data_IF_962744916972
#
_entry.id   IF_962744916972
#
_cell.length_a   1.000
_cell.length_b   1.000
_cell.length_c   1.000
_cell.angle_alpha   90.00
_cell.angle_beta   90.00
_cell.angle_gamma   90.00
#
_symmetry.space_group_name_H-M   'P 1'
#
loop_
_entity.id
_entity.type
_entity.pdbx_description
1 polymer ?
#
# COMPACT_ATOMS: atom_id res chain seq x y z
N UNK A 1 1.56 25.13 -26.71
CA UNK A 1 1.30 24.79 -25.52
C UNK A 1 0.60 23.66 -25.02
N UNK A 2 1.69 22.45 -24.50
CA UNK A 2 0.98 21.25 -24.35
C UNK A 2 -0.16 21.57 -22.71
N UNK A 3 -0.76 21.59 -22.92
CA UNK A 3 -1.78 20.83 -22.16
C UNK A 3 -1.29 19.78 -21.42
N UNK A 4 -0.79 19.55 -20.39
CA UNK A 4 -1.02 18.55 -19.00
C UNK A 4 -2.45 18.16 -18.81
N UNK A 5 -2.59 16.90 -19.45
CA UNK A 5 -4.16 16.28 -19.72
C UNK A 5 -3.93 15.39 -18.29
N UNK A 6 -4.30 16.27 -17.00
CA UNK A 6 -4.06 15.25 -15.64
C UNK A 6 -5.15 14.53 -15.96
N UNK A 7 -5.07 13.03 -15.96
CA UNK A 7 -6.36 11.95 -15.77
C UNK A 7 -6.88 11.58 -14.18
N UNK A 8 -7.64 12.05 -13.77
CA UNK A 8 -7.96 11.01 -12.21
C UNK A 8 -8.25 9.85 -12.14
N UNK A 9 -8.27 9.67 -11.41
CA UNK A 9 -8.87 7.85 -10.65
C UNK A 9 -9.56 8.71 -9.06
N UNK A 10 -10.58 7.15 -9.30
CA UNK A 10 -11.17 7.90 -7.49
C UNK A 10 -10.58 5.79 -6.95
N UNK A 11 -10.67 6.30 -5.76
CA UNK A 11 -10.19 5.61 -4.75
C UNK A 11 -11.57 4.39 -4.28
N UNK A 12 -11.30 3.67 -3.44
CA UNK A 12 -12.49 2.33 -3.25
C UNK A 12 -13.01 3.34 -1.87
N UNK A 13 -12.11 4.09 -1.34
CA UNK A 13 -12.81 4.67 0.01
C UNK A 13 -14.01 5.59 -0.45
N UNK A 14 -13.93 6.12 -1.64
CA UNK A 14 -15.33 7.27 -2.08
C UNK A 14 -16.67 5.96 -2.34
N UNK A 15 -16.36 5.22 -2.25
CA UNK A 15 -17.81 4.46 -1.88
C UNK A 15 -17.91 3.39 -1.65
N UNK A 16 -17.07 2.59 -0.33
CA UNK A 16 -16.84 1.44 0.15
C UNK A 16 -17.70 0.24 0.21
N UNK A 17 -19.39 0.95 0.31
CA UNK A 17 -20.26 -0.12 0.82
C UNK A 17 -21.01 -0.63 -0.57
N UNK A 18 -20.40 0.27 -1.90
CA UNK A 18 -21.34 -0.64 -3.22
C UNK A 18 -20.42 -1.97 -3.69
N UNK A 19 -21.15 -3.06 -4.28
CA UNK A 19 -20.16 -3.78 -4.85
C UNK A 19 -19.59 -2.99 -6.13
N UNK A 20 -18.95 -4.07 -6.76
CA UNK A 20 -17.56 -3.50 -7.61
C UNK A 20 -18.15 -3.29 -8.41
N UNK A 21 -19.18 -3.66 -8.93
CA UNK A 21 -19.44 -3.68 -10.41
C UNK A 21 -20.14 -1.76 -10.38
N UNK A 22 -21.19 -1.97 -9.12
CA UNK A 22 -21.40 -0.82 -8.84
C UNK A 22 -20.68 0.71 -8.97
N UNK A 23 -19.10 -0.02 -8.20
CA UNK A 23 -17.93 0.79 -7.83
C UNK A 23 -17.80 1.25 -9.46
N UNK A 24 -17.26 0.79 -9.64
CA UNK A 24 -17.04 0.27 -11.52
C UNK A 24 -17.66 1.73 -12.19
N UNK A 25 -19.19 1.35 -11.92
CA UNK A 25 -20.23 2.51 -12.95
C UNK A 25 -20.48 3.73 -12.86
N UNK A 26 -20.07 3.50 -10.86
CA UNK A 26 -19.59 5.31 -10.75
C UNK A 26 -18.20 5.56 -10.83
N UNK A 27 -17.41 5.22 -11.07
CA UNK A 27 -16.11 5.58 -12.04
C UNK A 27 -16.12 6.20 -13.38
N UNK A 28 -16.90 5.38 -13.79
CA UNK A 28 -16.94 5.56 -15.47
C UNK A 28 -18.13 7.01 -15.32
N UNK A 29 -19.07 7.02 -14.98
CA UNK A 29 -20.23 8.35 -14.68
C UNK A 29 -19.32 9.44 -14.01
N UNK A 30 -18.80 9.40 -12.92
CA UNK A 30 -17.71 10.41 -12.81
C UNK A 30 -16.77 11.11 -13.80
N UNK A 31 -16.64 10.23 -14.52
CA UNK A 31 -15.68 10.43 -15.81
C UNK A 31 -14.11 10.09 -15.11
N UNK A 32 -13.86 9.06 -14.44
CA UNK A 32 -12.22 8.48 -13.97
C UNK A 32 -11.77 8.22 -14.94
N UNK A 33 -10.68 8.00 -15.19
CA UNK A 33 -9.78 6.90 -15.88
C UNK A 33 -9.16 6.18 -15.45
N UNK A 34 -9.09 6.26 -14.32
CA UNK A 34 -8.79 4.84 -13.18
C UNK A 34 -9.27 4.59 -12.22
N UNK A 35 -9.44 3.17 -11.60
CA UNK A 35 -9.64 3.39 -9.92
C UNK A 35 -8.56 3.04 -9.37
N UNK A 36 -8.66 2.79 -8.18
CA UNK A 36 -7.85 1.96 -7.40
C UNK A 36 -8.90 1.22 -6.23
N UNK A 37 -8.66 -0.32 -6.27
CA UNK A 37 -9.55 -0.92 -5.79
C UNK A 37 -8.94 -1.37 -4.66
N UNK A 38 -9.80 -1.65 -3.57
CA UNK A 38 -8.91 -2.10 -2.43
C UNK A 38 -9.48 -3.67 -2.45
N UNK A 39 -8.71 -4.94 -1.36
CA UNK A 39 -8.78 -6.29 -1.30
C UNK A 39 -10.36 -7.00 -1.86
N UNK A 40 -11.22 -6.17 -2.56
CA UNK A 40 -12.18 -6.55 -2.94
C UNK A 40 -12.79 -7.74 -4.31
N UNK A 41 -11.71 -7.90 -4.62
CA UNK A 41 -11.88 -8.54 -6.35
C UNK A 41 -10.88 -10.04 -6.00
N UNK A 42 -12.12 -11.09 -6.75
CA UNK A 42 -11.30 -12.12 -7.10
C UNK A 42 -10.90 -11.88 -8.46
N UNK A 43 -9.64 -11.87 -8.48
CA UNK A 43 -8.48 -11.73 -9.80
C UNK A 43 -8.79 -12.80 -10.51
N UNK A 44 -9.64 -11.83 -12.02
CA UNK A 44 -8.90 -12.16 -13.42
C UNK A 44 -9.06 -11.28 -14.40
N UNK A 45 -8.49 -10.59 -14.84
CA UNK A 45 -8.47 -9.29 -15.82
C UNK A 45 -6.96 -8.64 -15.53
N UNK A 46 -6.86 -7.08 -16.51
CA UNK A 46 -5.74 -6.73 -16.42
C UNK A 46 -5.59 -5.68 -15.32
N UNK A 47 -6.18 -5.89 -14.50
CA UNK A 47 -6.46 -5.12 -13.36
C UNK A 47 -5.53 -6.03 -12.43
N UNK A 48 -4.58 -5.46 -11.12
CA UNK A 48 -4.43 -6.51 -9.84
C UNK A 48 -4.36 -5.38 -8.27
N UNK A 49 -4.25 -5.99 -7.47
CA UNK A 49 -4.54 -5.76 -6.48
C UNK A 49 -2.89 -5.33 -6.51
N UNK A 50 -3.14 -3.48 -5.37
CA UNK A 50 -1.89 -2.67 -4.74
C UNK A 50 -2.40 -3.08 -3.25
N UNK A 51 -1.04 -4.03 -2.75
CA UNK A 51 -1.37 -4.50 -1.66
C UNK A 51 -1.03 -3.65 -0.40
N UNK A 52 -1.01 -2.69 0.54
CA UNK A 52 -0.22 -1.78 1.28
C UNK A 52 -0.74 -2.18 2.75
N UNK A 53 1.45 -2.86 2.92
CA UNK A 53 1.60 -3.45 4.46
C UNK A 53 0.52 -2.84 5.26
N UNK A 54 0.98 -1.61 5.91
CA UNK A 54 0.45 -0.48 6.39
C UNK A 54 -1.32 -0.60 6.32
N UNK A 55 -1.92 -0.68 5.44
CA UNK A 55 -3.42 -0.90 5.51
C UNK A 55 -3.69 -1.88 5.89
N UNK A 56 -3.54 -2.87 5.16
CA UNK A 56 -3.56 -4.48 5.24
C UNK A 56 -3.87 -4.71 7.54
N UNK A 57 -2.48 -4.15 7.83
CA UNK A 57 -2.02 -4.38 8.93
C UNK A 57 -3.41 -3.58 9.79
N UNK A 58 -3.77 -2.22 9.57
CA UNK A 58 -4.47 -1.36 10.28
C UNK A 58 -6.25 -2.13 10.05
N UNK A 59 -6.31 -2.90 8.73
CA UNK A 59 -7.93 -3.22 8.75
C UNK A 59 -7.99 -4.56 9.02
N UNK A 60 -7.00 -5.14 10.07
CA UNK A 60 -7.64 -6.16 10.91
C UNK A 60 -7.57 -7.59 9.82
N UNK A 61 -7.51 -7.81 8.51
CA UNK A 61 -7.97 -8.77 7.89
C UNK A 61 -7.11 -9.67 7.89
N UNK A 62 -7.01 -10.90 7.87
CA UNK A 62 -6.34 -12.03 7.40
C UNK A 62 -6.10 -12.96 6.11
N UNK A 63 -6.90 -12.45 5.46
CA UNK A 63 -7.17 -13.11 4.22
C UNK A 63 -6.36 -12.57 3.10
N UNK A 64 -5.51 -13.22 2.89
CA UNK A 64 -4.10 -12.62 1.78
C UNK A 64 -4.31 -13.53 0.54
N UNK A 65 -4.07 -12.33 -0.70
CA UNK A 65 -4.41 -13.38 -2.11
C UNK A 65 -2.89 -12.80 -3.04
N UNK A 66 -1.83 -13.73 -3.02
CA UNK A 66 -0.94 -13.12 -3.51
C UNK A 66 -1.10 -13.23 -4.91
N UNK A 67 -1.78 -13.69 -5.55
CA UNK A 67 -1.90 -14.29 -6.97
C UNK A 67 -2.27 -13.55 -7.41
N UNK A 68 -3.39 -12.34 -7.06
CA UNK A 68 -4.01 -11.25 -7.31
C UNK A 68 -3.31 -9.64 -7.08
N UNK A 69 -1.81 -9.72 -6.49
CA UNK A 69 -1.11 -8.50 -6.09
C UNK A 69 -0.22 -8.44 -7.72
N UNK A 70 -0.14 -7.10 -7.64
CA UNK A 70 0.75 -6.42 -8.75
C UNK A 70 1.95 -5.13 -8.37
N UNK A 71 1.67 -4.73 -7.11
CA UNK A 71 2.37 -3.86 -6.23
C UNK A 71 2.45 -4.22 -5.22
N UNK A 72 3.07 -3.96 -3.98
CA UNK A 72 3.66 -3.94 -2.95
C UNK A 72 3.54 -2.90 -2.12
N UNK A 73 2.74 -1.96 -1.78
CA UNK A 73 3.18 -0.66 -0.79
C UNK A 73 3.67 -1.05 0.39
N UNK A 74 5.13 -0.72 0.67
CA UNK A 74 5.58 -0.79 2.39
C UNK A 74 6.19 0.22 3.23
N UNK A 75 6.06 0.11 4.41
CA UNK A 75 6.02 1.45 5.17
C UNK A 75 6.36 1.03 6.72
N UNK A 76 7.15 1.39 7.27
CA UNK A 76 7.46 1.09 8.90
C UNK A 76 6.43 1.65 9.89
N UNK A 77 5.82 1.34 11.39
CA UNK A 77 5.61 1.74 12.46
C UNK A 77 6.71 1.62 13.63
N UNK A 78 7.77 2.16 13.90
CA UNK A 78 8.60 1.95 14.57
C UNK A 78 8.50 2.74 15.99
N UNK A 79 7.03 2.94 16.54
CA UNK A 79 6.07 2.90 17.80
C UNK A 79 5.44 2.21 18.48
N UNK A 80 5.42 1.96 19.54
CA UNK A 80 4.47 0.77 20.30
C UNK A 80 3.06 1.72 20.45
N UNK A 81 3.05 2.84 20.49
CA UNK A 81 1.76 3.60 21.21
C UNK A 81 1.03 4.93 19.84
N UNK A 82 0.15 5.02 19.41
CA UNK A 82 -0.37 4.54 19.79
C UNK A 82 -0.87 3.07 19.26
N UNK A 83 -2.03 2.16 19.79
CA UNK A 83 -2.63 0.89 19.13
C UNK A 83 -2.78 1.00 18.22
N UNK A 84 -3.03 -0.25 16.98
CA UNK A 84 -3.17 -0.34 15.45
C UNK A 84 -4.12 0.06 14.87
N UNK A 85 -5.34 0.59 15.74
CA UNK A 85 -6.28 1.15 14.82
C UNK A 85 -6.62 2.91 15.40
N UNK A 86 -5.78 3.02 16.25
CA UNK A 86 -5.19 4.32 15.99
C UNK A 86 -4.12 5.02 15.31
N UNK A 87 -3.42 4.23 14.19
CA UNK A 87 -2.20 4.61 13.71
C UNK A 87 -2.72 5.52 12.35
N UNK A 88 -2.11 6.38 11.84
CA UNK A 88 -2.20 7.44 11.14
C UNK A 88 -1.12 7.08 10.21
N UNK A 89 -1.70 7.67 8.90
CA UNK A 89 -0.62 8.01 7.97
C UNK A 89 0.76 8.50 7.78
N UNK A 90 0.65 9.83 9.21
CA UNK A 90 1.56 10.33 9.45
C UNK A 90 2.52 9.27 10.28
N UNK A 91 2.32 8.11 10.92
CA UNK A 91 3.13 7.36 11.58
C UNK A 91 3.41 6.56 11.08
N UNK A 92 3.59 6.66 9.12
CA UNK A 92 4.43 5.60 7.91
C UNK A 92 6.05 6.19 8.29
N UNK A 93 6.62 5.59 8.07
CA UNK A 93 8.33 6.01 8.39
C UNK A 93 8.63 4.77 7.64
N UNK A 94 10.31 5.11 7.93
CA UNK A 94 11.25 3.21 6.91
C UNK A 94 10.90 2.47 7.72
N UNK A 95 10.75 1.30 7.13
CA UNK A 95 11.03 -0.46 7.91
C UNK A 95 12.31 -0.62 8.73
N UNK A 96 12.12 -0.98 10.09
CA UNK A 96 13.51 -1.31 10.50
C UNK A 96 12.43 -2.32 11.71
N UNK A 97 13.96 -2.87 12.53
CA UNK A 97 13.34 -3.92 13.71
C UNK A 97 12.48 -4.04 14.31
N UNK A 98 11.70 -2.52 14.41
CA UNK A 98 11.06 -2.30 15.67
C UNK A 98 9.31 -1.90 15.02
N UNK A 99 9.37 -2.01 13.38
CA UNK A 99 8.11 -1.80 13.01
C UNK A 99 7.09 -3.17 13.34
N UNK A 100 5.73 -2.45 13.70
CA UNK A 100 5.00 -3.00 14.85
C UNK A 100 3.86 -3.22 13.63
N UNK A 101 3.67 -3.02 12.55
CA UNK A 101 3.30 -3.52 11.44
C UNK A 101 3.25 -5.65 10.66
N UNK A 102 4.46 -5.27 10.83
CA UNK A 102 5.05 -6.96 10.70
C UNK A 102 5.56 -6.73 9.08
N UNK A 103 6.00 -5.66 8.39
CA UNK A 103 5.97 -5.57 6.94
C UNK A 103 6.96 -6.37 6.46
N UNK A 104 7.90 -6.99 7.39
CA UNK A 104 9.15 -8.00 6.77
C UNK A 104 8.42 -9.39 6.52
N UNK A 105 7.07 -9.81 7.38
CA UNK A 105 6.32 -11.08 7.65
C UNK A 105 5.53 -11.17 6.33
N UNK A 106 4.95 -9.95 6.70
CA UNK A 106 3.86 -10.09 5.10
C UNK A 106 4.30 -10.23 4.10
N UNK A 107 5.52 -9.43 3.29
CA UNK A 107 6.18 -9.41 2.63
C UNK A 107 6.91 -11.14 2.14
N UNK A 108 7.21 -11.65 3.00
CA UNK A 108 8.16 -12.87 2.99
C UNK A 108 6.75 -14.30 3.25
N UNK A 109 5.11 -13.19 3.32
CA UNK A 109 4.65 -14.52 3.54
C UNK A 109 3.87 -14.20 1.49
N UNK A 110 3.83 -13.38 1.05
CA UNK A 110 3.37 -12.90 -0.11
C UNK A 110 4.51 -13.28 -1.44
N UNK A 111 5.85 -13.11 -0.80
CA UNK A 111 7.09 -13.89 -2.09
C UNK A 111 7.22 -15.38 -1.94
N UNK A 112 6.56 -15.78 -0.90
CA UNK A 112 6.54 -17.08 -0.31
C UNK A 112 5.49 -17.65 -1.64
N UNK A 113 4.68 -17.42 -1.32
CA UNK A 113 3.56 -17.64 -2.44
C UNK A 113 3.17 -17.31 -3.95
N UNK A 114 4.44 -16.86 -4.36
CA UNK A 114 4.70 -16.45 -5.38
C UNK A 114 4.80 -14.91 -6.19
N UNK A 115 4.65 -14.19 -5.68
CA UNK A 115 4.81 -12.65 -5.64
C UNK A 115 6.67 -12.24 -6.24
N UNK A 116 6.93 -11.53 -7.47
CA UNK A 116 7.88 -11.05 -8.28
C UNK A 116 7.90 -9.54 -8.79
N UNK A 117 6.70 -9.09 -8.21
CA UNK A 117 6.16 -7.48 -8.83
C UNK A 117 7.61 -6.38 -7.81
N UNK A 118 7.25 -5.38 -8.13
CA UNK A 118 7.81 -4.29 -7.49
C UNK A 118 7.52 -4.14 -6.02
N UNK A 119 8.34 -3.61 -4.90
CA UNK A 119 7.99 -3.06 -3.86
C UNK A 119 8.22 -1.67 -3.43
N UNK A 120 7.07 -0.92 -3.58
CA UNK A 120 7.73 0.73 -3.41
C UNK A 120 7.35 0.91 -1.93
N UNK A 121 8.32 1.53 -1.61
CA UNK A 121 8.46 2.75 -0.14
C UNK A 121 7.54 3.55 -0.18
N UNK A 122 6.60 3.55 0.61
CA UNK A 122 5.72 4.85 1.19
C UNK A 122 5.49 5.33 2.62
N UNK A 123 6.40 5.74 2.73
CA UNK A 123 6.51 6.65 3.80
C UNK A 123 5.98 8.12 3.75
N UNK A 124 4.76 8.47 5.06
CA UNK A 124 4.52 9.49 5.08
C UNK A 124 4.10 10.15 6.12
N UNK A 125 5.61 10.11 7.41
CA UNK A 125 5.90 10.65 8.08
C UNK A 125 6.78 11.98 8.03
N UNK A 126 6.21 12.99 8.88
CA UNK A 126 6.58 14.54 8.15
C UNK A 126 7.73 14.86 8.73
N UNK A 127 8.50 13.92 9.35
CA UNK A 127 10.07 13.73 9.63
C UNK A 127 10.89 13.42 7.95
N UNK A 128 10.44 12.69 7.57
CA UNK A 128 11.03 11.78 6.54
C UNK A 128 10.56 12.93 5.51
N UNK A 129 9.55 13.66 5.31
CA UNK A 129 9.14 14.79 3.77
C UNK A 129 9.85 15.80 4.21
N UNK A 130 10.31 16.06 5.62
CA UNK A 130 11.00 17.80 5.74
C UNK A 130 12.47 17.14 5.77
N UNK A 131 13.11 16.00 5.53
CA UNK A 131 14.21 15.68 5.82
C UNK A 131 15.17 16.04 4.11
N UNK A 132 16.49 16.78 4.17
CA UNK A 132 16.89 17.48 3.66
C UNK A 132 18.08 16.29 3.14
N UNK A 133 18.08 15.32 3.74
CA UNK A 133 18.93 14.04 3.22
C UNK A 133 17.79 12.56 3.51
N UNK A 134 17.34 11.57 3.41
CA UNK A 134 17.07 10.43 3.61
C UNK A 134 17.80 9.25 2.33
N UNK A 135 18.73 9.39 2.23
CA UNK A 135 19.90 8.42 1.95
C UNK A 135 19.72 7.15 2.92
N UNK A 136 20.73 7.52 3.95
CA UNK A 136 20.99 6.89 5.06
C UNK A 136 19.90 5.73 5.80
N UNK A 137 18.76 6.42 5.73
CA UNK A 137 17.20 5.89 6.52
C UNK A 137 16.97 4.82 5.34
N UNK A 138 16.51 5.52 4.26
CA UNK A 138 16.51 4.67 3.04
C UNK A 138 17.35 3.23 2.86
N UNK A 139 18.39 3.36 2.87
CA UNK A 139 19.48 2.67 2.25
C UNK A 139 19.44 1.31 3.54
N UNK A 140 19.49 1.80 4.84
CA UNK A 140 19.58 1.00 5.84
C UNK A 140 17.71 0.12 5.88
N UNK A 141 16.82 1.12 5.67
CA UNK A 141 15.15 0.46 5.32
C UNK A 141 15.47 -1.03 4.31
N UNK A 142 16.40 -0.33 3.07
CA UNK A 142 15.98 -1.61 1.88
C UNK A 142 16.94 -2.57 2.31
N UNK A 143 17.66 -2.55 3.14
CA UNK A 143 18.94 -3.53 3.80
C UNK A 143 18.26 -4.29 4.64
N UNK A 144 17.42 -3.65 5.52
CA UNK A 144 16.99 -4.51 6.43
C UNK A 144 15.80 -5.24 5.66
N UNK A 145 15.17 -5.35 4.78
CA UNK A 145 14.29 -5.95 3.88
C UNK A 145 14.57 -7.14 2.98
N UNK A 146 15.86 -6.62 2.44
CA UNK A 146 16.51 -7.15 1.42
C UNK A 146 16.53 -8.77 1.38
N UNK A 147 16.39 -9.38 2.97
CA UNK A 147 16.45 -10.90 3.37
C UNK A 147 15.08 -11.59 3.02
N UNK A 148 13.90 -10.21 2.94
CA UNK A 148 12.72 -10.84 2.69
C UNK A 148 12.09 -10.48 1.17
N UNK A 149 13.16 -10.32 0.48
CA UNK A 149 12.49 -9.66 -0.96
C UNK A 149 13.11 -10.80 -1.66
#
# INVERSE_FOLDING_TARGET
MSHRTVKFAINRTVAPRLPLDGFLALAKTAGAAAVEVRNDVGGAGPLQICYDTFQFCRAGVTNLYPQLIGLVHVSGISRTDPPPENLTETDRGFVDTGDVTDTAGQLNEIIARGYRGYVPMEPFAPAIHAADDVSGPLARSLAFLRPFT
#
